data_IF_336847377783
#
_entry.id   IF_336847377783
#
_cell.length_a   1.000
_cell.length_b   1.000
_cell.length_c   1.000
_cell.angle_alpha   90.00
_cell.angle_beta   90.00
_cell.angle_gamma   90.00
#
_symmetry.space_group_name_H-M   'P 1'
#
loop_
_entity.id
_entity.type
_entity.pdbx_description
1 polymer ?
#
# COMPACT_ATOMS: atom_id res chain seq x y z
N UNK A 1 0.04 43.74 -43.85
CA UNK A 1 -1.26 42.68 -43.52
C UNK A 1 -0.29 41.69 -44.71
N UNK A 2 0.59 40.66 -43.92
CA UNK A 2 1.10 40.30 -44.56
C UNK A 2 1.15 38.71 -44.37
N UNK A 3 0.72 38.01 -45.94
CA UNK A 3 0.68 36.76 -46.14
C UNK A 3 0.18 35.72 -45.29
N UNK A 4 -1.29 34.88 -45.13
CA UNK A 4 -1.36 33.97 -44.63
C UNK A 4 -0.41 32.82 -45.92
N UNK A 5 0.76 32.33 -44.85
CA UNK A 5 1.07 31.09 -45.57
C UNK A 5 0.20 30.08 -45.68
N UNK A 6 0.40 29.35 -47.06
CA UNK A 6 -0.44 27.97 -46.52
C UNK A 6 0.60 27.08 -46.82
N UNK A 7 0.21 25.90 -45.93
CA UNK A 7 1.52 24.86 -45.44
C UNK A 7 1.61 24.48 -46.97
N UNK A 8 2.70 23.72 -47.02
CA UNK A 8 3.06 22.70 -48.36
C UNK A 8 2.80 21.34 -48.01
N UNK A 9 2.09 20.78 -48.74
CA UNK A 9 1.21 19.60 -48.66
C UNK A 9 2.68 18.53 -48.38
N UNK A 10 4.10 18.56 -48.66
CA UNK A 10 5.14 18.20 -47.62
C UNK A 10 5.38 18.07 -46.24
N UNK A 11 5.14 19.82 -46.25
CA UNK A 11 5.40 19.40 -44.54
C UNK A 11 4.43 19.43 -43.77
N UNK A 12 3.21 19.12 -44.51
CA UNK A 12 1.95 18.25 -43.88
C UNK A 12 2.39 17.00 -43.57
N UNK A 13 2.93 16.39 -44.43
CA UNK A 13 3.42 14.88 -44.69
C UNK A 13 4.24 14.65 -43.62
N UNK A 14 4.97 15.46 -43.56
CA UNK A 14 6.67 15.01 -42.37
C UNK A 14 6.18 15.28 -41.35
N UNK A 15 5.10 16.60 -40.85
CA UNK A 15 4.54 16.71 -39.55
C UNK A 15 3.78 15.63 -38.87
N UNK A 16 2.94 14.93 -39.84
CA UNK A 16 2.16 13.62 -39.20
C UNK A 16 3.20 12.53 -39.03
N UNK A 17 4.70 11.88 -40.19
CA UNK A 17 4.86 11.29 -40.31
C UNK A 17 5.86 11.34 -38.18
N UNK A 18 6.38 12.52 -37.93
CA UNK A 18 7.31 13.02 -36.65
C UNK A 18 6.21 12.80 -35.62
N UNK A 19 5.06 13.45 -35.95
CA UNK A 19 3.59 13.54 -34.68
C UNK A 19 3.50 11.20 -34.62
N UNK A 20 3.25 11.07 -35.71
CA UNK A 20 3.08 9.49 -35.51
C UNK A 20 4.04 8.47 -34.93
N UNK A 21 5.88 8.84 -34.84
CA UNK A 21 6.96 8.51 -33.94
C UNK A 21 6.85 9.22 -32.65
N UNK A 22 6.35 9.87 -32.66
CA UNK A 22 6.17 10.87 -31.03
C UNK A 22 5.19 9.88 -30.21
N UNK A 23 4.13 9.80 -31.30
CA UNK A 23 2.94 8.90 -30.24
C UNK A 23 3.33 7.69 -30.60
N UNK A 24 3.69 6.64 -30.77
CA UNK A 24 4.11 5.56 -30.81
C UNK A 24 5.11 5.29 -29.66
N UNK A 25 6.37 5.75 -30.04
CA UNK A 25 7.12 5.83 -28.34
C UNK A 25 6.88 6.33 -26.97
N UNK A 26 5.89 7.48 -27.43
CA UNK A 26 4.85 8.20 -26.20
C UNK A 26 4.12 7.11 -25.68
N UNK A 27 3.69 6.09 -26.15
CA UNK A 27 2.84 5.24 -25.62
C UNK A 27 2.96 4.15 -24.60
N UNK A 28 4.21 3.80 -25.18
CA UNK A 28 4.78 2.85 -24.41
C UNK A 28 5.83 2.98 -22.98
N UNK A 29 6.10 4.73 -22.75
CA UNK A 29 6.91 5.08 -22.38
C UNK A 29 6.09 5.88 -20.99
N UNK A 30 4.74 5.81 -21.58
CA UNK A 30 3.46 6.26 -20.60
C UNK A 30 2.78 4.92 -19.98
N UNK A 31 3.24 3.79 -19.84
CA UNK A 31 2.94 2.48 -19.44
C UNK A 31 2.80 2.67 -17.78
N UNK A 32 1.28 2.75 -16.99
CA UNK A 32 1.00 3.44 -15.74
C UNK A 32 1.97 1.82 -15.04
N UNK A 33 3.16 2.17 -13.81
CA UNK A 33 3.61 1.32 -13.14
C UNK A 33 2.37 0.92 -12.10
N UNK A 34 1.62 0.24 -12.28
CA UNK A 34 0.57 -0.84 -11.78
C UNK A 34 0.86 -0.80 -10.14
N UNK A 35 2.14 -1.98 -10.32
CA UNK A 35 2.61 -2.32 -8.94
C UNK A 35 3.17 -1.26 -7.88
N UNK A 36 4.20 -0.76 -8.65
CA UNK A 36 4.44 0.56 -7.69
C UNK A 36 3.21 1.88 -7.24
N UNK A 37 2.09 1.88 -7.98
CA UNK A 37 1.23 2.74 -7.75
C UNK A 37 0.58 1.85 -6.24
N UNK A 38 0.11 0.77 -6.25
CA UNK A 38 -0.30 -0.30 -5.60
C UNK A 38 0.23 0.01 -3.85
N UNK A 39 1.34 -0.44 -4.45
CA UNK A 39 2.75 -0.70 -3.02
C UNK A 39 2.58 0.82 -2.56
N UNK A 40 2.57 2.09 -3.42
CA UNK A 40 2.67 3.12 -2.44
C UNK A 40 1.66 3.35 -1.57
N UNK A 41 0.83 2.95 -2.58
CA UNK A 41 -0.96 3.01 -1.40
C UNK A 41 -1.07 2.42 -0.09
N UNK A 42 -0.68 1.12 -0.39
CA UNK A 42 -0.90 0.12 0.83
C UNK A 42 0.33 0.48 1.57
N UNK A 43 1.43 1.05 1.32
CA UNK A 43 2.58 1.75 2.49
C UNK A 43 1.85 2.73 2.65
N UNK A 44 0.95 3.81 2.52
CA UNK A 44 0.35 4.87 2.90
C UNK A 44 -0.86 4.23 3.40
N UNK A 45 -1.93 3.45 3.32
CA UNK A 45 -2.55 2.39 4.43
C UNK A 45 -2.14 2.04 5.57
N UNK A 46 -0.50 1.93 5.78
CA UNK A 46 -0.03 1.00 6.63
C UNK A 46 0.74 2.24 7.31
N UNK A 47 1.13 3.46 6.84
CA UNK A 47 1.47 4.68 7.89
C UNK A 47 0.23 5.65 8.88
N UNK A 48 -0.57 5.58 7.63
CA UNK A 48 -2.28 5.94 8.36
C UNK A 48 -2.94 5.41 9.39
N UNK A 49 -2.63 3.99 9.38
CA UNK A 49 -2.56 2.91 10.90
C UNK A 49 -1.86 3.08 11.82
N UNK A 50 -0.43 3.16 11.79
CA UNK A 50 0.62 3.33 12.57
C UNK A 50 0.18 4.71 13.10
N UNK A 51 -0.24 5.73 12.16
CA UNK A 51 -0.54 7.25 13.03
C UNK A 51 -1.82 6.98 13.93
N UNK A 52 -2.48 6.87 13.57
CA UNK A 52 -4.03 6.54 14.26
C UNK A 52 -3.30 5.38 15.81
N UNK A 53 -2.83 4.71 15.13
CA UNK A 53 -2.56 3.71 16.48
C UNK A 53 -1.67 4.07 17.50
N UNK A 54 -0.87 5.29 17.54
CA UNK A 54 0.66 6.13 18.39
C UNK A 54 -0.78 7.02 19.06
N UNK A 55 -2.18 7.33 18.78
CA UNK A 55 -3.11 8.57 19.34
C UNK A 55 -4.08 7.60 19.96
N UNK A 56 -3.56 6.13 20.06
CA UNK A 56 -5.25 5.49 20.85
C UNK A 56 -4.21 4.42 21.77
N UNK A 57 -4.21 4.57 23.02
CA UNK A 57 -3.72 3.50 23.87
C UNK A 57 -5.16 2.31 23.79
N UNK A 58 -4.86 0.97 23.51
CA UNK A 58 -5.49 0.17 23.64
C UNK A 58 -5.68 -0.36 25.21
N UNK A 59 -4.80 0.06 26.32
CA UNK A 59 -4.15 -0.66 27.30
C UNK A 59 -4.81 0.13 28.43
N UNK A 60 -5.49 -0.52 29.05
CA UNK A 60 -6.61 0.01 30.01
C UNK A 60 -5.90 0.29 31.35
N UNK A 61 -6.31 1.03 32.51
CA UNK A 61 -6.02 1.48 33.39
C UNK A 61 -6.02 0.31 34.43
N UNK A 62 -7.16 -1.00 34.53
CA UNK A 62 -7.26 -1.73 35.50
C UNK A 62 -6.75 -3.12 34.98
N UNK A 63 -5.20 -2.51 33.73
CA UNK A 63 -4.68 -3.92 32.99
C UNK A 63 -5.09 -4.70 32.14
N UNK A 64 -6.33 -4.61 31.33
CA UNK A 64 -6.80 -5.17 30.27
C UNK A 64 -6.42 -4.46 29.01
N UNK A 65 -6.45 -5.53 27.93
CA UNK A 65 -6.54 -4.66 26.99
C UNK A 65 -8.22 -4.77 26.15
N UNK A 66 -8.29 -3.39 25.34
CA UNK A 66 -9.54 -2.90 24.70
C UNK A 66 -9.15 -3.32 23.49
N UNK A 67 -10.62 -4.07 22.62
CA UNK A 67 -10.70 -4.58 21.16
C UNK A 67 -10.95 -3.81 20.37
N UNK A 68 -10.29 -2.54 19.71
CA UNK A 68 -10.76 -2.31 18.66
C UNK A 68 -9.69 -1.97 18.21
N UNK A 69 -10.67 -1.65 16.85
CA UNK A 69 -9.88 -1.57 15.31
C UNK A 69 -9.27 -0.11 15.07
N UNK A 70 -9.21 0.42 15.75
CA UNK A 70 -8.25 1.54 15.58
C UNK A 70 -6.72 1.22 15.82
N UNK A 71 -5.74 2.09 14.83
CA UNK A 71 -4.67 1.70 14.94
C UNK A 71 -4.06 0.46 13.90
N UNK A 72 -5.48 -0.30 13.51
CA UNK A 72 -4.94 -1.50 12.65
C UNK A 72 -5.65 -1.67 11.65
N UNK A 73 -4.98 -2.35 10.60
CA UNK A 73 -5.27 -2.44 8.85
C UNK A 73 -5.38 -3.71 8.57
N UNK A 74 -6.15 -4.29 7.72
CA UNK A 74 -6.29 -5.51 7.37
C UNK A 74 -5.58 -5.56 5.90
N UNK A 75 -4.49 -6.39 5.93
CA UNK A 75 -3.99 -6.73 4.69
C UNK A 75 -4.24 -7.66 3.75
N UNK A 76 -5.73 -6.97 3.44
CA UNK A 76 -6.89 -7.90 1.97
C UNK A 76 -6.63 -6.67 1.34
N UNK A 77 -6.91 -7.22 0.17
CA UNK A 77 -7.75 -6.53 -1.15
C UNK A 77 -8.51 -5.73 -1.07
N UNK A 78 -9.44 -6.67 -0.63
CA UNK A 78 -11.34 -6.47 -0.25
C UNK A 78 -11.44 -5.09 0.41
N UNK A 79 -10.12 -5.43 2.09
CA UNK A 79 -10.76 -4.38 2.69
C UNK A 79 -9.80 -3.14 2.70
N UNK A 80 -8.75 -2.97 2.00
CA UNK A 80 -8.14 -1.62 1.67
C UNK A 80 -8.75 -1.50 0.42
N UNK A 81 -9.53 -1.85 -0.58
CA UNK A 81 -10.74 -0.97 -1.38
C UNK A 81 -11.96 -0.72 -0.42
N UNK A 82 -12.44 -1.06 0.61
CA UNK A 82 -13.62 -1.02 1.12
C UNK A 82 -13.79 0.00 2.21
N UNK A 83 -13.19 1.04 2.15
CA UNK A 83 -12.76 2.25 2.93
C UNK A 83 -14.51 2.57 2.49
N UNK A 84 -15.61 2.28 4.14
CA UNK A 84 -16.96 2.81 4.12
C UNK A 84 -17.64 4.00 4.10
N UNK A 85 -15.90 5.42 3.68
CA UNK A 85 -16.72 6.76 3.89
C UNK A 85 -17.37 6.72 3.13
N UNK A 86 -18.78 7.03 2.79
CA UNK A 86 -19.71 7.75 2.06
C UNK A 86 -19.10 8.86 1.26
N UNK A 87 -17.60 9.42 1.29
CA UNK A 87 -17.68 10.63 0.92
C UNK A 87 -16.34 10.34 0.12
N UNK A 88 -16.26 10.95 -1.30
CA UNK A 88 -15.15 11.38 -2.40
C UNK A 88 -14.92 10.81 -3.71
N UNK A 89 -15.46 11.61 -4.68
CA UNK A 89 -15.58 10.98 -5.84
C UNK A 89 -14.21 10.30 -6.21
N UNK A 90 -13.33 9.75 -5.86
CA UNK A 90 -11.57 9.69 -6.47
C UNK A 90 -10.88 8.75 -5.49
N UNK A 91 -11.95 7.66 -4.93
CA UNK A 91 -11.12 6.71 -3.71
C UNK A 91 -9.96 5.95 -4.84
N UNK A 92 -9.17 5.52 -4.73
CA UNK A 92 -8.00 4.60 -5.34
C UNK A 92 -8.27 3.22 -5.22
N UNK A 93 -8.61 2.74 -6.24
CA UNK A 93 -8.54 1.23 -6.21
C UNK A 93 -7.37 0.22 -6.54
N UNK A 94 -6.97 -0.49 -5.72
CA UNK A 94 -6.15 -1.71 -6.06
C UNK A 94 -6.13 -2.36 -7.45
N UNK A 95 -4.98 -2.87 -7.82
CA UNK A 95 -5.70 -3.52 -9.20
C UNK A 95 -5.68 -4.57 -8.64
N UNK A 96 -6.98 -5.11 -9.38
CA UNK A 96 -7.71 -6.55 -9.58
C UNK A 96 -6.48 -7.69 -9.54
N UNK A 97 -5.81 -8.06 -10.19
CA UNK A 97 -4.80 -8.76 -10.25
C UNK A 97 -3.46 -8.78 -9.28
N UNK A 98 -3.36 -7.78 -8.75
CA UNK A 98 -2.76 -7.55 -7.11
C UNK A 98 -2.61 -8.26 -5.95
N UNK A 99 -1.94 -9.44 -5.72
CA UNK A 99 -2.23 -10.51 -4.44
C UNK A 99 -1.31 -9.54 -3.84
N UNK A 100 -1.48 -9.32 -2.45
CA UNK A 100 -1.24 -9.15 -1.12
C UNK A 100 -1.17 -10.31 0.11
N UNK A 101 0.46 -10.62 0.26
CA UNK A 101 0.61 -11.36 1.19
C UNK A 101 1.58 -11.33 2.11
N UNK A 102 0.74 -11.31 3.25
CA UNK A 102 1.93 -10.92 4.60
C UNK A 102 2.23 -11.97 5.56
N UNK A 103 3.39 -12.37 6.02
CA UNK A 103 4.12 -13.59 6.20
C UNK A 103 4.85 -13.12 7.86
N UNK A 104 5.02 -13.77 8.76
CA UNK A 104 5.19 -13.15 9.88
C UNK A 104 5.95 -15.11 10.84
N UNK A 105 7.01 -15.24 10.47
CA UNK A 105 7.63 -16.60 11.20
C UNK A 105 6.74 -18.33 10.75
N UNK A 106 6.46 -17.63 8.84
CA UNK A 106 5.40 -19.06 8.94
C UNK A 106 4.28 -18.59 8.80
N UNK A 107 3.84 -17.91 9.84
CA UNK A 107 2.37 -17.65 9.63
C UNK A 107 1.80 -16.52 8.61
N UNK A 108 0.64 -16.19 8.16
CA UNK A 108 0.26 -15.72 7.58
C UNK A 108 -0.44 -14.59 8.43
N UNK A 109 -0.56 -13.21 8.31
CA UNK A 109 -0.51 -12.21 9.32
C UNK A 109 -1.83 -11.37 8.41
N UNK A 110 -3.12 -11.77 8.41
CA UNK A 110 -4.09 -10.93 7.83
C UNK A 110 -4.32 -9.17 8.41
N UNK A 111 -4.37 -9.35 10.10
CA UNK A 111 -4.69 -7.65 10.65
C UNK A 111 -3.20 -7.54 11.26
N UNK A 112 -2.61 -6.34 10.70
CA UNK A 112 -1.36 -5.64 11.29
C UNK A 112 -2.05 -4.38 12.46
N UNK A 113 -2.47 -4.70 13.40
CA UNK A 113 -2.09 -3.60 14.58
C UNK A 113 -1.02 -2.40 15.12
N UNK A 114 -0.85 -1.31 15.60
CA UNK A 114 -0.10 -0.56 16.32
C UNK A 114 -0.38 -0.31 17.75
N UNK A 115 0.53 -0.64 18.50
CA UNK A 115 0.20 0.43 19.67
C UNK A 115 0.38 1.91 19.82
N UNK A 116 0.09 1.99 21.06
CA UNK A 116 0.44 3.64 21.42
C UNK A 116 1.80 4.22 21.20
N UNK A 117 2.66 3.52 21.14
CA UNK A 117 4.06 3.42 20.79
C UNK A 117 4.24 3.40 19.49
N UNK A 118 3.55 3.18 18.66
CA UNK A 118 3.44 3.05 17.01
C UNK A 118 4.30 1.64 17.04
N UNK A 119 4.25 0.38 17.79
CA UNK A 119 4.59 -1.05 17.75
C UNK A 119 4.41 -1.49 16.84
N UNK A 120 4.52 -2.62 15.44
CA UNK A 120 3.61 -3.17 14.90
C UNK A 120 3.31 -5.15 15.87
N UNK A 121 2.09 -5.21 15.73
CA UNK A 121 1.66 -6.17 16.43
C UNK A 121 0.83 -7.19 15.38
N UNK A 122 0.87 -8.45 15.27
CA UNK A 122 0.06 -9.60 14.26
C UNK A 122 -1.05 -9.90 15.14
N UNK A 123 -2.22 -10.52 13.85
CA UNK A 123 -3.45 -10.76 14.15
C UNK A 123 -3.51 -11.94 14.97
N UNK A 124 -2.37 -12.41 15.42
CA UNK A 124 -2.10 -14.25 15.62
C UNK A 124 -1.14 -13.61 17.05
N UNK A 125 -1.49 -14.55 18.22
CA UNK A 125 -0.52 -14.54 19.26
C UNK A 125 0.38 -16.04 18.94
N UNK A 126 1.70 -16.03 19.84
CA UNK A 126 2.18 -17.13 19.74
C UNK A 126 1.69 -18.12 19.38
N UNK A 127 0.42 -18.54 20.34
CA UNK A 127 -0.08 -20.03 20.57
C UNK A 127 -1.18 -20.05 19.25
N UNK A 128 -1.28 -18.93 18.66
CA UNK A 128 -1.59 -19.28 16.78
C UNK A 128 -3.34 -18.63 17.17
N UNK A 129 -3.71 -18.18 18.31
CA UNK A 129 -5.07 -17.44 18.93
C UNK A 129 -5.48 -15.80 18.36
N UNK A 130 -6.45 -15.71 17.99
CA UNK A 130 -6.69 -14.37 17.53
C UNK A 130 -6.12 -13.40 18.86
N UNK A 131 -5.89 -12.01 17.60
CA UNK A 131 -5.73 -10.83 18.81
C UNK A 131 -7.22 -10.14 19.11
N UNK A 132 -7.89 -10.51 18.85
CA UNK A 132 -9.32 -9.52 18.45
C UNK A 132 -8.73 -8.08 18.12
N UNK A 133 -7.43 -7.63 17.77
CA UNK A 133 -7.46 -6.42 17.82
C UNK A 133 -6.83 -5.56 18.95
N UNK A 134 -6.41 -6.55 19.73
CA UNK A 134 -6.39 -6.14 21.50
C UNK A 134 -4.50 -5.37 21.56
N UNK A 135 -3.77 -5.59 20.85
CA UNK A 135 -2.13 -4.84 20.71
C UNK A 135 -1.61 -5.83 21.63
N UNK A 136 -1.94 -6.91 22.36
CA UNK A 136 -1.44 -7.49 23.80
C UNK A 136 -0.42 -7.69 23.25
N UNK A 137 0.89 -7.79 24.63
CA UNK A 137 2.62 -8.28 24.49
C UNK A 137 2.88 -9.10 23.73
N UNK A 138 2.30 -10.79 23.94
CA UNK A 138 2.59 -11.93 23.10
C UNK A 138 2.02 -11.65 21.41
N UNK A 139 1.50 -10.32 21.33
CA UNK A 139 1.35 -10.03 19.58
C UNK A 139 2.18 -9.35 19.07
N UNK A 140 3.37 -8.80 19.40
CA UNK A 140 4.32 -7.90 19.39
C UNK A 140 5.06 -8.79 18.59
N UNK A 141 5.63 -8.10 17.30
CA UNK A 141 6.76 -8.15 16.70
C UNK A 141 7.98 -7.97 16.78
N UNK A 142 8.80 -9.40 17.15
CA UNK A 142 10.09 -8.89 17.04
C UNK A 142 11.30 -9.30 16.22
N UNK A 143 10.72 -9.35 14.60
CA UNK A 143 11.65 -9.25 13.64
C UNK A 143 10.63 -8.10 12.59
N UNK A 144 11.12 -8.15 11.83
CA UNK A 144 10.55 -7.17 10.56
C UNK A 144 9.43 -7.96 9.68
N UNK A 145 8.37 -7.47 9.58
CA UNK A 145 7.25 -7.96 9.01
C UNK A 145 7.86 -7.82 7.29
N UNK A 146 7.64 -8.91 6.45
CA UNK A 146 7.54 -8.56 5.23
C UNK A 146 6.36 -8.72 4.66
N UNK A 147 5.76 -7.73 3.96
CA UNK A 147 4.82 -7.88 3.07
C UNK A 147 4.78 -7.94 1.78
N UNK A 148 4.54 -8.90 1.04
CA UNK A 148 5.00 -9.35 -0.88
C UNK A 148 3.67 -8.97 -1.03
N UNK A 149 4.13 -7.88 -2.25
CA UNK A 149 2.30 -7.38 -3.33
C UNK A 149 3.07 -7.63 -4.54
N UNK A 150 2.68 -8.80 -5.18
CA UNK A 150 2.84 -9.72 -6.66
C UNK A 150 1.88 -8.76 -7.83
N UNK A 151 2.37 -8.33 -8.72
CA UNK A 151 1.19 -8.21 -10.03
C UNK A 151 1.90 -9.15 -11.66
N UNK A 152 1.26 -9.56 -12.06
CA UNK A 152 1.91 -10.04 -13.44
C UNK A 152 2.92 -10.73 -13.50
N UNK A 153 3.65 -11.27 -12.00
CA UNK A 153 4.23 -12.12 -12.25
C UNK A 153 5.51 -11.04 -11.27
N UNK A 154 5.83 -9.88 -11.43
CA UNK A 154 6.64 -9.14 -11.02
C UNK A 154 6.24 -9.23 -9.50
N UNK A 155 7.03 -8.97 -8.17
CA UNK A 155 7.23 -9.03 -6.94
C UNK A 155 7.80 -7.31 -6.14
N UNK A 156 7.19 -6.84 -5.27
CA UNK A 156 7.63 -5.39 -4.42
C UNK A 156 7.22 -6.10 -2.73
N UNK A 157 8.32 -5.62 -2.32
CA UNK A 157 8.09 -6.07 -0.83
C UNK A 157 8.19 -4.45 0.64
N UNK A 158 6.84 -4.34 1.12
CA UNK A 158 7.08 -3.67 2.06
C UNK A 158 7.87 -4.02 3.13
N UNK A 159 8.54 -3.53 4.23
CA UNK A 159 9.09 -3.75 5.06
C UNK A 159 8.33 -2.60 6.11
N UNK A 160 7.97 -3.89 7.16
CA UNK A 160 7.60 -2.70 8.68
C UNK A 160 9.01 -3.27 9.99
N UNK A 161 9.32 -2.47 10.71
CA UNK A 161 10.16 -2.79 11.54
C UNK A 161 9.89 -2.94 13.02
N UNK A 162 10.00 -4.11 13.58
CA UNK A 162 9.07 -4.54 14.82
C UNK A 162 9.25 -3.30 15.41
N UNK A 163 10.25 -2.74 15.64
CA UNK A 163 10.06 -1.74 17.55
C UNK A 163 9.90 -0.78 17.34
N UNK A 164 9.65 0.15 15.50
CA UNK A 164 9.09 1.61 15.15
C UNK A 164 7.89 1.29 14.84
N UNK A 165 8.05 0.36 14.45
CA UNK A 165 6.58 0.21 12.65
C UNK A 165 6.99 1.44 11.64
N UNK A 166 8.05 1.40 11.80
CA UNK A 166 8.59 2.09 10.35
C UNK A 166 8.18 1.05 8.93
N UNK A 167 7.42 1.85 8.52
CA UNK A 167 7.09 0.95 7.03
C UNK A 167 7.69 2.17 6.04
N UNK A 168 8.38 0.95 5.31
CA UNK A 168 9.27 1.06 3.79
C UNK A 168 9.39 0.65 2.59
N UNK A 169 9.33 0.68 1.51
CA UNK A 169 8.95 -0.58 0.50
C UNK A 169 10.89 -0.84 0.25
N UNK A 170 11.21 -2.24 0.44
CA UNK A 170 12.41 -2.49 0.03
C UNK A 170 13.03 -2.73 -1.04
N UNK A 171 14.69 -1.96 -1.00
CA UNK A 171 14.57 -1.68 -2.66
C UNK A 171 15.47 -3.00 -3.01
N UNK A 172 14.87 -3.51 -4.63
CA UNK A 172 15.35 -4.68 -5.00
C UNK A 172 17.08 -4.31 -5.15
N UNK A 173 18.03 -5.25 -4.68
CA UNK A 173 19.23 -5.36 -5.40
C UNK A 173 19.04 -6.09 -6.56
#
# INVERSE_FOLDING_TARGET
MALRGAFTLIELIFVMVIIGILAGTGAYYFRPNILQRDTDFILGKIKEAKFKGIGYNKYEFNGSYRSNSIGCIELSKDALNSSNEEDEAQKYKINSYVEINASYNGSEVKTLCFDYLGRPHSDKNESGGDDNNETRLDTLLHAPLEINITYNGDSRKILVLHMSGFATVKACN
#
